data_IF_311645948244
#
_entry.id   IF_311645948244
#
_cell.length_a   1.000
_cell.length_b   1.000
_cell.length_c   1.000
_cell.angle_alpha   90.00
_cell.angle_beta   90.00
_cell.angle_gamma   90.00
#
_symmetry.space_group_name_H-M   'P 1'
#
loop_
_entity.id
_entity.type
_entity.pdbx_description
1 polymer ?
#
# COMPACT_ATOMS: atom_id res chain seq x y z
N UNK A 1 -30.55 19.80 41.65
CA UNK A 1 -29.41 18.22 41.54
C UNK A 1 -29.28 18.34 39.96
N UNK A 2 -28.02 18.57 39.03
CA UNK A 2 -28.03 18.92 37.77
C UNK A 2 -27.08 17.91 37.56
N UNK A 3 -27.35 16.45 37.04
CA UNK A 3 -26.72 15.50 36.01
C UNK A 3 -26.05 15.99 35.07
N UNK A 4 -24.70 16.44 34.86
CA UNK A 4 -24.01 16.47 33.77
C UNK A 4 -23.22 15.02 33.22
N UNK A 5 -24.25 14.59 32.22
CA UNK A 5 -23.69 13.49 31.39
C UNK A 5 -22.09 13.87 30.80
N UNK A 6 -21.04 13.53 30.84
CA UNK A 6 -20.09 13.76 30.27
C UNK A 6 -20.00 12.77 29.17
N UNK A 7 -20.47 12.67 28.22
CA UNK A 7 -20.05 11.79 26.95
C UNK A 7 -19.05 11.79 26.78
N UNK A 8 -18.13 10.29 27.26
CA UNK A 8 -17.10 10.50 26.51
C UNK A 8 -16.68 9.79 24.80
N UNK A 9 -16.94 10.69 24.33
CA UNK A 9 -17.21 10.28 22.36
C UNK A 9 -15.03 9.52 22.67
N UNK A 10 -15.38 8.22 23.31
CA UNK A 10 -14.40 7.43 22.88
C UNK A 10 -14.42 7.10 21.33
N UNK A 11 -13.66 7.61 20.76
CA UNK A 11 -13.44 7.58 18.79
C UNK A 11 -13.55 5.98 18.62
N UNK A 12 -15.05 5.61 18.50
CA UNK A 12 -14.29 3.73 18.09
C UNK A 12 -13.37 3.84 16.85
N UNK A 13 -12.42 3.11 17.22
CA UNK A 13 -11.54 2.90 16.08
C UNK A 13 -12.15 2.32 14.84
N UNK A 14 -12.12 2.49 13.64
CA UNK A 14 -12.50 1.94 12.25
C UNK A 14 -11.61 0.74 11.93
N UNK A 15 -12.29 -0.07 11.69
CA UNK A 15 -12.48 -1.54 10.74
C UNK A 15 -10.83 -1.35 10.51
N UNK A 16 -10.42 -0.51 9.94
CA UNK A 16 -8.76 -0.32 9.43
C UNK A 16 -7.98 -0.70 10.54
N UNK A 17 -8.25 0.27 11.16
CA UNK A 17 -7.59 0.95 12.85
C UNK A 17 -7.35 -0.50 13.52
N UNK A 18 -8.91 -1.01 13.62
CA UNK A 18 -8.62 -2.69 14.36
C UNK A 18 -7.58 -3.36 13.46
N UNK A 19 -7.90 -3.47 12.56
CA UNK A 19 -7.75 -4.80 11.66
C UNK A 19 -5.54 -4.56 11.62
N UNK A 20 -5.13 -3.53 11.60
CA UNK A 20 -3.38 -3.39 11.76
C UNK A 20 -3.40 -3.31 13.27
N UNK A 21 -3.66 -2.83 14.73
CA UNK A 21 -4.05 -3.45 16.03
C UNK A 21 -3.94 -5.79 15.86
N UNK A 22 -4.04 -6.04 15.17
CA UNK A 22 -4.57 -7.31 15.00
C UNK A 22 -2.61 -8.00 15.39
N UNK A 23 -1.73 -7.61 14.15
CA UNK A 23 -0.63 -7.86 13.78
C UNK A 23 0.28 -8.46 15.14
N UNK A 24 0.69 -9.37 15.00
CA UNK A 24 0.76 -10.47 13.87
C UNK A 24 -0.55 -11.77 13.71
N UNK A 25 -1.37 -11.69 13.90
CA UNK A 25 -2.23 -12.36 14.06
C UNK A 25 -3.52 -11.56 13.00
N UNK A 26 -3.52 -11.93 11.57
CA UNK A 26 -3.76 -11.67 10.81
C UNK A 26 -4.59 -12.11 9.81
N UNK A 27 -5.93 -11.58 9.69
CA UNK A 27 -6.91 -12.18 8.49
C UNK A 27 -7.26 -11.53 7.53
N UNK A 28 -7.45 -11.93 6.25
CA UNK A 28 -7.95 -11.53 4.84
C UNK A 28 -9.20 -10.54 5.32
N UNK A 29 -8.64 -9.13 4.46
CA UNK A 29 -9.68 -8.08 5.47
C UNK A 29 -11.09 -8.42 4.12
N UNK A 30 -12.12 -8.23 4.22
CA UNK A 30 -13.58 -8.66 3.63
C UNK A 30 -14.28 -7.63 2.99
N UNK A 31 -13.82 -6.64 4.25
CA UNK A 31 -14.84 -5.37 3.37
C UNK A 31 -14.17 -4.57 2.12
N UNK A 32 -13.08 -4.56 1.59
CA UNK A 32 -12.66 -3.94 0.86
C UNK A 32 -13.55 -3.83 -0.49
N UNK A 33 -13.80 -3.09 -0.91
CA UNK A 33 -14.49 -2.57 -2.15
C UNK A 33 -13.79 -2.92 -3.63
N UNK A 34 -13.82 -3.89 -4.74
CA UNK A 34 -13.64 -3.47 -5.65
C UNK A 34 -13.14 -1.94 -6.72
N UNK A 35 -11.63 -2.07 -6.60
CA UNK A 35 -10.74 -1.02 -7.07
C UNK A 35 -11.48 0.06 -8.33
N UNK A 36 -12.00 1.04 -8.36
CA UNK A 36 -12.17 2.10 -9.27
C UNK A 36 -11.60 3.60 -9.59
N UNK A 37 -11.02 3.61 -10.17
CA UNK A 37 -10.51 5.13 -10.54
C UNK A 37 -9.28 4.84 -9.09
N UNK A 38 -8.28 6.07 -8.89
CA UNK A 38 -7.25 6.08 -7.92
C UNK A 38 -7.67 6.11 -6.30
N UNK A 39 -6.83 6.21 -5.63
CA UNK A 39 -7.01 5.97 -4.50
C UNK A 39 -6.82 7.75 -4.05
N UNK A 40 -7.77 8.36 -3.45
CA UNK A 40 -7.56 9.78 -2.79
C UNK A 40 -7.03 10.01 -1.32
N UNK A 41 -6.16 10.69 -1.39
CA UNK A 41 -5.47 11.23 -0.54
C UNK A 41 -5.90 12.41 0.33
N UNK A 42 -5.48 12.74 1.48
CA UNK A 42 -5.68 13.69 2.21
C UNK A 42 -5.20 15.41 1.49
N UNK A 43 -5.51 16.06 1.62
CA UNK A 43 -4.89 17.47 0.76
C UNK A 43 -3.28 17.84 1.80
N UNK A 44 -3.29 17.56 3.18
CA UNK A 44 -1.94 17.54 3.50
C UNK A 44 -0.60 16.80 3.26
N UNK A 45 -1.23 16.12 2.62
CA UNK A 45 -0.08 14.79 1.21
C UNK A 45 0.57 15.05 0.85
N UNK A 46 -0.26 16.34 0.12
CA UNK A 46 0.36 17.00 -1.20
C UNK A 46 1.98 17.42 -1.12
N UNK A 47 2.40 17.09 -2.31
CA UNK A 47 3.31 17.21 -2.54
C UNK A 47 5.17 16.20 -3.14
N UNK A 48 6.42 16.76 -2.72
CA UNK A 48 6.91 15.42 -3.17
C UNK A 48 7.79 14.93 -1.53
N UNK A 49 8.17 13.88 -1.29
CA UNK A 49 8.51 13.67 -0.19
C UNK A 49 9.78 12.67 0.11
N UNK A 50 10.42 12.69 0.68
CA UNK A 50 11.38 12.06 1.39
C UNK A 50 10.87 11.03 2.18
N UNK A 51 11.28 9.56 1.74
CA UNK A 51 10.49 8.57 2.58
C UNK A 51 11.31 7.87 3.03
N UNK A 52 11.63 7.89 4.80
CA UNK A 52 12.63 6.79 5.00
C UNK A 52 11.88 5.46 5.54
N UNK A 53 11.97 4.56 5.41
CA UNK A 53 10.96 3.05 5.70
C UNK A 53 12.03 1.98 6.27
N UNK A 54 11.52 1.69 7.13
CA UNK A 54 12.09 0.43 8.77
C UNK A 54 11.38 -0.44 8.46
N UNK A 55 11.45 -1.60 7.93
CA UNK A 55 11.24 -3.29 8.63
C UNK A 55 11.60 -3.37 10.05
N UNK A 56 10.38 -2.48 10.90
CA UNK A 56 10.38 -3.73 12.00
C UNK A 56 10.01 -4.60 13.21
N UNK A 57 9.29 -5.81 11.81
CA UNK A 57 8.94 -6.70 12.37
C UNK A 57 8.31 -7.57 11.24
N UNK A 58 8.07 -9.04 11.23
CA UNK A 58 7.92 -10.15 10.33
C UNK A 58 7.22 -11.35 10.90
N UNK A 59 6.45 -11.47 10.17
CA UNK A 59 6.02 -12.83 10.27
C UNK A 59 5.77 -14.00 9.01
N UNK A 60 6.10 -15.31 9.77
CA UNK A 60 5.34 -16.02 9.10
C UNK A 60 4.27 -17.05 9.61
N UNK A 61 3.09 -16.46 9.43
CA UNK A 61 2.01 -17.59 10.56
C UNK A 61 2.06 -18.92 10.18
N UNK A 62 2.27 -19.50 9.14
CA UNK A 62 2.14 -21.17 8.34
C UNK A 62 3.69 -21.49 8.80
N UNK A 63 4.52 -21.02 9.04
CA UNK A 63 5.82 -22.02 9.41
C UNK A 63 5.58 -22.36 10.37
N UNK A 64 6.22 -23.90 10.18
CA UNK A 64 7.42 -24.21 9.09
C UNK A 64 7.03 -25.13 7.91
N UNK A 65 5.55 -25.04 8.16
CA UNK A 65 4.84 -26.29 6.66
C UNK A 65 4.73 -25.52 5.60
N UNK A 66 4.56 -24.21 5.34
CA UNK A 66 4.71 -23.37 4.53
C UNK A 66 5.21 -22.31 5.02
N UNK A 67 6.16 -22.26 3.89
CA UNK A 67 7.62 -20.82 3.82
C UNK A 67 7.36 -20.25 2.92
N UNK A 68 7.19 -18.72 2.39
CA UNK A 68 7.23 -17.94 1.73
C UNK A 68 8.86 -18.01 0.49
N UNK A 69 9.19 -17.96 -0.02
CA UNK A 69 10.21 -17.80 -1.13
C UNK A 69 10.84 -16.20 -0.87
N UNK A 70 12.03 -16.24 -0.11
CA UNK A 70 12.06 -14.93 0.41
C UNK A 70 12.51 -14.54 1.79
N UNK A 71 11.45 -14.84 2.13
CA UNK A 71 10.94 -14.49 3.67
C UNK A 71 12.24 -14.61 4.21
N UNK A 72 13.33 -15.68 4.67
CA UNK A 72 14.01 -15.66 5.32
C UNK A 72 15.39 -13.95 5.04
N UNK A 73 15.34 -14.14 3.47
CA UNK A 73 15.94 -13.02 2.75
C UNK A 73 15.45 -11.44 3.39
N UNK A 74 14.33 -11.67 3.68
CA UNK A 74 14.19 -10.24 3.94
C UNK A 74 13.94 -10.01 5.30
N UNK A 75 14.35 -11.19 6.19
CA UNK A 75 15.16 -11.36 7.58
C UNK A 75 16.35 -10.41 7.94
N UNK A 76 16.87 -9.89 7.07
CA UNK A 76 18.33 -9.20 6.54
C UNK A 76 17.86 -7.70 6.79
N UNK A 77 16.95 -7.33 6.78
CA UNK A 77 16.70 -6.06 6.46
C UNK A 77 16.00 -5.38 7.44
N UNK A 78 15.75 -6.42 8.67
CA UNK A 78 14.96 -5.91 9.97
C UNK A 78 15.88 -4.79 10.52
N UNK A 79 15.09 -3.60 10.91
CA UNK A 79 15.83 -2.08 11.50
C UNK A 79 16.64 -1.95 10.58
N UNK A 80 16.51 -2.28 9.21
CA UNK A 80 17.63 -1.33 8.38
C UNK A 80 16.43 -0.05 7.54
N UNK A 81 17.28 0.37 7.64
CA UNK A 81 16.28 1.81 6.78
C UNK A 81 16.48 1.80 5.66
N UNK A 82 15.41 1.96 4.96
CA UNK A 82 15.30 2.31 3.33
C UNK A 82 15.03 3.48 3.15
N UNK A 83 15.65 4.71 2.01
CA UNK A 83 15.15 5.99 1.83
C UNK A 83 14.52 6.29 -0.16
N UNK A 84 13.77 6.61 0.17
CA UNK A 84 13.30 6.58 -1.31
C UNK A 84 12.61 8.27 -1.32
N UNK A 85 12.07 8.79 -2.70
CA UNK A 85 10.97 9.57 -2.85
C UNK A 85 9.36 8.86 -3.20
N UNK A 86 8.60 9.83 -2.50
CA UNK A 86 7.29 9.26 -3.79
C UNK A 86 6.35 10.78 -3.46
N UNK A 87 5.76 10.72 -4.56
CA UNK A 87 5.25 11.95 -5.04
C UNK A 87 3.76 12.26 -5.10
N UNK A 88 2.64 13.14 -4.60
CA UNK A 88 1.56 13.21 -4.57
C UNK A 88 0.76 14.12 -5.27
N UNK A 89 -0.08 14.19 -6.33
CA UNK A 89 -0.31 15.23 -7.33
C UNK A 89 -1.62 15.38 -7.74
N UNK A 90 -2.39 16.63 -7.84
CA UNK A 90 -3.88 16.77 -7.77
C UNK A 90 -3.97 16.37 -9.64
N UNK A 91 -5.02 15.93 -9.35
CA UNK A 91 -5.15 15.81 -11.11
C UNK A 91 -6.85 15.69 -11.11
N UNK A 92 -7.59 16.22 -11.94
CA UNK A 92 -8.91 15.82 -12.45
C UNK A 92 -9.28 14.83 -12.44
N UNK A 93 -10.64 14.20 -11.60
CA UNK A 93 -11.07 12.99 -11.91
C UNK A 93 -11.20 12.39 -12.78
N UNK A 94 -11.52 11.60 -13.11
CA UNK A 94 -11.43 10.74 -14.99
C UNK A 94 -12.16 9.90 -14.50
N UNK A 95 -13.51 10.11 -14.75
CA UNK A 95 -14.70 9.43 -14.92
C UNK A 95 -15.25 8.94 -16.20
N UNK A 96 -14.47 7.50 -16.03
CA UNK A 96 -14.53 6.70 -17.91
C UNK A 96 -16.16 6.16 -17.84
N UNK A 97 -16.88 6.67 -17.25
CA UNK A 97 -18.92 6.08 -17.50
C UNK A 97 -19.08 7.35 -17.79
N UNK A 98 -19.01 8.49 -18.76
CA UNK A 98 -19.92 9.26 -18.51
C UNK A 98 -19.68 10.34 -20.40
N UNK A 99 -19.71 9.87 -21.35
CA UNK A 99 -19.54 10.53 -22.65
C UNK A 99 -20.64 11.37 -22.49
N UNK A 100 -21.55 11.51 -21.98
CA UNK A 100 -22.71 12.56 -22.07
C UNK A 100 -23.24 13.49 -20.90
N UNK A 101 -21.85 14.22 -20.82
CA UNK A 101 -22.61 15.56 -19.65
C UNK A 101 -21.47 16.35 -19.52
N UNK A 102 -21.94 17.72 -20.07
CA UNK A 102 -21.39 19.01 -21.25
C UNK A 102 -21.26 19.67 -19.98
N UNK A 103 -20.25 19.30 -18.75
CA UNK A 103 -19.47 20.49 -18.06
C UNK A 103 -18.55 19.78 -17.01
N UNK A 104 -17.82 18.81 -16.88
CA UNK A 104 -17.05 18.50 -17.05
C UNK A 104 -15.53 19.33 -16.02
N UNK A 105 -15.44 20.75 -16.27
CA UNK A 105 -14.59 21.78 -16.21
C UNK A 105 -14.48 21.70 -14.78
N UNK A 106 -15.50 21.82 -13.69
CA UNK A 106 -15.67 22.41 -12.49
C UNK A 106 -15.69 21.25 -11.31
N UNK A 107 -15.56 20.20 -11.96
CA UNK A 107 -14.77 19.07 -10.63
C UNK A 107 -13.47 19.43 -9.92
N UNK A 108 -14.12 19.16 -8.59
CA UNK A 108 -12.81 19.22 -7.78
C UNK A 108 -11.57 19.07 -8.05
N UNK A 109 -9.85 19.41 -7.75
CA UNK A 109 -9.00 18.56 -8.05
C UNK A 109 -8.89 17.60 -6.87
N UNK A 110 -8.79 16.17 -7.05
CA UNK A 110 -8.44 15.52 -6.20
C UNK A 110 -6.99 15.01 -5.88
N UNK A 111 -6.30 14.56 -4.70
CA UNK A 111 -4.90 14.27 -5.09
C UNK A 111 -4.60 12.72 -4.56
N UNK A 112 -3.60 12.18 -5.57
CA UNK A 112 -3.20 10.83 -6.02
C UNK A 112 -2.24 10.74 -5.88
N UNK A 113 -1.64 9.47 -5.24
CA UNK A 113 -0.23 9.15 -5.61
C UNK A 113 0.54 9.24 -7.16
N UNK A 114 1.53 9.66 -7.40
CA UNK A 114 2.54 9.78 -8.69
C UNK A 114 2.62 8.52 -8.92
N UNK A 115 1.63 7.44 -9.14
CA UNK A 115 2.26 5.93 -9.34
C UNK A 115 3.53 5.60 -9.87
N UNK A 116 3.37 6.06 -11.02
CA UNK A 116 4.90 6.09 -11.57
C UNK A 116 5.89 6.64 -11.42
N UNK A 117 6.21 7.55 -10.41
CA UNK A 117 7.04 8.03 -9.76
C UNK A 117 7.76 7.39 -8.63
N UNK A 118 6.41 7.41 -7.94
CA UNK A 118 7.01 6.28 -6.28
C UNK A 118 6.94 4.59 -6.74
N UNK A 119 6.72 4.22 -7.99
CA UNK A 119 6.90 2.64 -8.22
C UNK A 119 8.34 2.69 -8.43
N UNK A 120 8.59 3.75 -9.26
CA UNK A 120 9.99 3.83 -9.93
C UNK A 120 10.97 4.35 -8.69
N UNK A 121 11.13 5.03 -8.14
CA UNK A 121 11.87 5.16 -6.64
C UNK A 121 11.64 4.07 -5.61
N UNK A 122 10.90 3.25 -5.05
CA UNK A 122 10.93 2.77 -4.35
C UNK A 122 11.42 1.23 -4.94
N UNK A 123 11.39 0.60 -6.16
CA UNK A 123 11.65 -0.56 -6.90
C UNK A 123 12.89 -0.02 -6.75
N UNK A 124 14.06 0.86 -7.45
CA UNK A 124 15.16 1.36 -7.35
C UNK A 124 15.94 1.35 -5.98
N UNK A 125 14.96 1.54 -4.87
CA UNK A 125 15.65 1.84 -3.39
C UNK A 125 15.82 0.11 -3.23
N UNK A 126 14.83 -0.68 -3.14
CA UNK A 126 15.33 -2.39 -2.89
C UNK A 126 15.77 -3.28 -3.71
N UNK A 127 15.71 -3.19 -5.14
CA UNK A 127 16.86 -3.58 -5.88
C UNK A 127 17.82 -2.61 -6.52
N UNK A 128 18.14 -1.55 -6.06
CA UNK A 128 19.18 -0.89 -6.90
C UNK A 128 19.09 -0.57 -7.99
N UNK A 129 19.38 0.70 -8.41
CA UNK A 129 19.72 1.68 -9.95
C UNK A 129 19.60 0.51 -11.30
N UNK A 130 20.52 0.13 -10.89
CA UNK A 130 20.93 -1.09 -12.34
C UNK A 130 19.83 -1.87 -12.41
N UNK A 131 19.79 -2.20 -11.37
CA UNK A 131 18.29 -3.21 -11.99
C UNK A 131 16.73 -2.67 -12.51
N UNK A 132 16.39 -1.84 -12.26
CA UNK A 132 15.38 -1.11 -12.65
C UNK A 132 15.59 0.09 -13.88
N UNK A 133 14.61 -0.47 -15.15
CA UNK A 133 14.73 0.23 -15.84
C UNK A 133 13.82 1.28 -16.31
N UNK A 134 12.51 1.08 -15.87
CA UNK A 134 11.35 1.77 -15.58
C UNK A 134 9.94 1.73 -14.84
N UNK A 135 9.52 2.04 -14.71
CA UNK A 135 7.75 1.87 -14.23
C UNK A 135 6.56 2.20 -14.71
N UNK A 136 5.66 1.81 -15.35
CA UNK A 136 4.88 2.89 -16.24
C UNK A 136 3.55 2.16 -15.53
N UNK A 137 2.71 3.46 -15.68
CA UNK A 137 0.89 3.25 -15.39
C UNK A 137 0.45 2.88 -16.63
N UNK A 138 -0.50 1.93 -16.68
CA UNK A 138 -2.03 1.73 -17.64
C UNK A 138 -2.37 3.03 -17.99
N UNK A 139 -2.44 3.27 -19.22
CA UNK A 139 -3.10 4.96 -19.57
C UNK A 139 -4.64 4.67 -19.49
N UNK A 140 -5.40 3.41 -19.81
CA UNK A 140 -6.52 3.28 -19.58
C UNK A 140 -7.00 2.41 -18.03
N UNK A 141 -5.85 2.43 -17.41
CA UNK A 141 -6.20 1.87 -15.44
C UNK A 141 -5.54 2.40 -14.92
N UNK A 142 -5.54 3.82 -13.97
CA UNK A 142 -4.39 3.70 -12.82
C UNK A 142 -4.01 2.61 -11.40
N UNK A 143 -4.87 1.12 -11.83
CA UNK A 143 -4.95 0.23 -10.79
C UNK A 143 -3.95 -0.49 -11.62
N UNK A 144 -3.27 -0.74 -12.63
CA UNK A 144 -2.64 -1.58 -13.24
C UNK A 144 -1.30 -1.36 -13.54
N UNK A 145 -0.32 -1.46 -12.96
CA UNK A 145 1.22 -0.84 -13.18
C UNK A 145 2.21 -1.81 -13.52
N UNK A 146 3.06 -1.91 -14.41
CA UNK A 146 4.48 -2.38 -14.64
C UNK A 146 5.62 -1.97 -14.46
N UNK A 147 6.33 -2.75 -13.84
CA UNK A 147 8.07 -2.35 -13.35
C UNK A 147 8.76 -2.98 -13.93
N UNK A 148 9.59 -2.45 -15.41
CA UNK A 148 10.51 -3.05 -16.34
C UNK A 148 11.69 -3.34 -15.85
N UNK A 149 12.42 -4.32 -15.21
CA UNK A 149 13.59 -4.95 -14.99
C UNK A 149 14.65 -5.88 -16.26
N UNK A 150 15.96 -5.45 -15.38
CA UNK A 150 16.99 -6.10 -16.24
C UNK A 150 16.64 -7.74 -17.18
N UNK A 151 17.51 -8.02 -17.79
CA UNK A 151 17.06 -9.62 -17.92
C UNK A 151 15.68 -9.73 -18.48
N UNK A 152 15.06 -8.60 -19.14
CA UNK A 152 13.67 -8.96 -20.00
C UNK A 152 12.52 -9.36 -18.39
N UNK A 153 12.90 -9.62 -17.32
CA UNK A 153 11.83 -9.21 -16.09
C UNK A 153 10.80 -8.44 -16.13
N UNK A 154 9.49 -8.26 -15.89
CA UNK A 154 8.98 -7.45 -15.14
C UNK A 154 8.07 -7.82 -14.10
N UNK A 155 7.74 -6.99 -13.20
CA UNK A 155 6.85 -6.78 -12.26
C UNK A 155 5.13 -6.23 -12.89
N UNK A 156 4.06 -7.07 -12.99
CA UNK A 156 2.82 -6.12 -13.39
C UNK A 156 2.01 -6.30 -11.77
N UNK A 157 1.64 -5.20 -11.96
CA UNK A 157 1.14 -5.08 -10.18
C UNK A 157 -0.28 -4.98 -10.50
N UNK A 158 -1.44 -5.44 -10.19
CA UNK A 158 -3.07 -4.61 -10.41
C UNK A 158 -3.66 -4.65 -9.19
N UNK A 159 -4.01 -3.53 -8.91
CA UNK A 159 -4.42 -3.27 -7.83
C UNK A 159 -5.95 -3.50 -8.02
N UNK A 160 -6.38 -4.51 -7.30
CA UNK A 160 -8.16 -5.53 -7.66
C UNK A 160 -9.22 -4.85 -6.31
N UNK A 161 -8.59 -4.45 -5.21
CA UNK A 161 -9.58 -3.94 -4.63
C UNK A 161 -8.84 -2.62 -3.53
N UNK A 162 -9.52 -1.86 -2.66
CA UNK A 162 -9.27 -0.90 -1.35
C UNK A 162 -10.42 -0.36 -0.45
N UNK A 163 -9.88 -0.25 0.46
CA UNK A 163 -10.58 0.65 1.56
C UNK A 163 -9.84 2.08 1.87
N UNK A 164 -10.60 2.20 2.38
CA UNK A 164 -10.44 3.81 3.42
C UNK A 164 -10.88 4.21 4.87
N UNK A 165 -10.07 4.73 5.48
CA UNK A 165 -10.77 5.22 6.69
C UNK A 165 -9.93 6.42 7.32
N UNK A 166 -11.06 7.30 7.36
CA UNK A 166 -10.43 8.92 7.99
C UNK A 166 -10.96 8.99 9.58
N UNK A 167 -9.85 9.23 10.47
CA UNK A 167 -10.21 8.86 11.30
C UNK A 167 -10.41 10.23 11.88
N UNK A 168 -9.70 11.27 11.57
CA UNK A 168 -9.54 12.29 12.27
C UNK A 168 -9.13 13.49 10.81
N UNK A 169 -9.06 14.89 11.05
CA UNK A 169 -7.81 15.88 10.20
C UNK A 169 -6.75 15.57 9.79
N UNK A 170 -6.00 14.97 10.50
CA UNK A 170 -4.47 14.55 10.58
C UNK A 170 -3.92 12.89 10.46
N UNK A 171 -5.22 11.87 10.53
CA UNK A 171 -5.36 9.99 10.56
C UNK A 171 -5.98 10.24 9.38
N UNK A 172 -5.35 9.63 8.62
CA UNK A 172 -5.57 8.68 7.66
C UNK A 172 -5.19 7.02 7.29
N UNK A 173 -6.14 6.37 6.96
CA UNK A 173 -5.84 4.83 6.89
C UNK A 173 -6.43 4.31 5.40
N UNK A 174 -5.29 3.45 4.81
CA UNK A 174 -5.92 3.41 2.99
C UNK A 174 -5.16 1.47 2.83
N UNK A 175 -6.17 0.80 2.42
CA UNK A 175 -5.66 -0.29 2.22
C UNK A 175 -5.87 -0.51 0.51
N UNK A 176 -4.79 -1.53 0.12
CA UNK A 176 -5.14 -1.15 -1.07
C UNK A 176 -4.70 -3.33 -1.86
N UNK A 177 -5.37 -3.92 -2.16
CA UNK A 177 -5.24 -5.42 -2.35
C UNK A 177 -4.59 -5.37 -3.42
N UNK A 178 -3.56 -6.34 -3.92
CA UNK A 178 -3.07 -6.23 -5.72
C UNK A 178 -2.55 -7.68 -5.71
N UNK A 179 -3.16 -7.67 -7.00
CA UNK A 179 -2.35 -9.20 -7.53
C UNK A 179 -0.99 -8.52 -8.17
N UNK A 180 -0.10 -9.44 -7.57
CA UNK A 180 1.15 -9.12 -8.82
C UNK A 180 1.48 -10.49 -9.12
N UNK A 181 2.09 -10.38 -10.64
CA UNK A 181 2.87 -10.87 -11.48
C UNK A 181 4.49 -10.71 -11.86
N UNK A 182 4.88 -11.70 -11.63
CA UNK A 182 6.74 -11.64 -11.59
C UNK A 182 6.57 -12.41 -13.05
N UNK A 183 7.35 -12.00 -14.04
CA UNK A 183 7.34 -12.51 -15.24
C UNK A 183 9.05 -12.67 -15.88
N UNK A 184 9.58 -13.28 -16.81
CA UNK A 184 10.81 -13.02 -17.23
C UNK A 184 11.93 -14.10 -15.77
N UNK A 185 11.34 -15.04 -15.34
CA UNK A 185 12.03 -16.46 -14.55
C UNK A 185 11.68 -17.08 -15.52
N UNK A 186 12.18 -18.44 -15.07
CA UNK A 186 11.53 -19.89 -15.75
C UNK A 186 9.98 -20.14 -15.83
N UNK A 187 9.76 -19.72 -14.60
CA UNK A 187 8.35 -19.72 -14.58
C UNK A 187 7.36 -18.43 -13.97
N UNK A 188 6.53 -17.79 -14.88
CA UNK A 188 5.85 -17.16 -14.05
C UNK A 188 5.36 -17.23 -12.35
N UNK A 189 5.83 -16.07 -11.39
CA UNK A 189 5.00 -16.35 -10.17
C UNK A 189 4.13 -15.62 -9.96
N UNK A 190 2.80 -15.85 -9.07
CA UNK A 190 1.78 -14.92 -8.96
C UNK A 190 1.58 -15.23 -7.44
N UNK A 191 1.20 -13.63 -7.00
CA UNK A 191 0.92 -13.63 -5.56
C UNK A 191 -0.30 -12.78 -5.18
N UNK A 192 -0.99 -12.58 -4.20
CA UNK A 192 -2.14 -11.50 -3.66
C UNK A 192 -1.09 -10.69 -2.92
N UNK A 193 -1.39 -9.25 -2.73
CA UNK A 193 -0.52 -8.98 -1.74
C UNK A 193 -1.84 -7.71 -0.69
N UNK A 194 -2.01 -7.63 0.44
CA UNK A 194 -2.64 -6.66 1.26
C UNK A 194 -1.91 -5.81 1.93
N UNK A 195 -1.69 -4.58 1.62
CA UNK A 195 -1.09 -3.23 2.24
C UNK A 195 -1.89 -2.11 2.67
N UNK A 196 -1.57 -2.69 4.16
CA UNK A 196 -2.90 -1.27 4.89
C UNK A 196 -1.70 -0.60 5.50
N UNK A 197 -1.88 0.92 5.31
CA UNK A 197 -1.22 1.87 6.05
C UNK A 197 -1.67 3.03 6.48
N UNK A 198 -1.75 3.14 7.73
CA UNK A 198 -1.84 4.24 8.77
C UNK A 198 -1.05 5.51 8.77
N UNK A 199 -1.87 6.43 8.04
CA UNK A 199 -0.63 7.94 7.84
C UNK A 199 -1.24 8.82 8.90
N UNK A 200 0.05 9.13 9.79
CA UNK A 200 -0.57 10.68 11.11
C UNK A 200 0.69 11.53 10.62
N UNK A 201 -0.10 12.67 10.57
CA UNK A 201 0.55 14.08 9.95
C UNK A 201 0.50 14.14 11.83
N UNK A 202 1.89 14.56 11.70
CA UNK A 202 2.41 15.08 13.20
C UNK A 202 2.21 17.14 12.95
N UNK A 203 2.56 17.54 14.19
CA UNK A 203 2.60 18.81 14.72
C UNK A 203 4.12 19.41 14.70
N UNK A 204 5.79 18.26 14.51
CA UNK A 204 6.63 18.55 14.10
C UNK A 204 6.81 18.73 12.70
N UNK A 205 8.46 19.25 12.30
CA UNK A 205 8.37 19.50 11.39
C UNK A 205 9.37 18.49 10.73
N UNK A 206 9.88 17.19 11.13
CA UNK A 206 10.97 16.45 10.89
C UNK A 206 10.77 15.36 11.65
N UNK A 207 10.08 14.42 11.53
CA UNK A 207 9.07 13.66 10.27
C UNK A 207 8.16 14.77 10.34
N UNK A 208 7.10 15.02 9.20
CA UNK A 208 6.14 15.64 8.75
C UNK A 208 4.48 14.73 9.37
N UNK A 209 5.80 13.68 8.72
CA UNK A 209 4.27 12.62 8.75
C UNK A 209 4.78 11.80 9.01
N UNK A 210 4.28 10.23 9.42
CA UNK A 210 5.08 9.15 10.45
C UNK A 210 3.51 7.70 9.36
N UNK A 211 3.55 6.79 9.17
CA UNK A 211 3.01 6.07 9.26
C UNK A 211 3.32 4.29 9.37
N UNK A 212 2.27 3.69 9.92
CA UNK A 212 2.72 1.95 10.62
C UNK A 212 2.22 1.09 9.03
N UNK A 213 2.84 0.44 8.78
CA UNK A 213 2.69 -0.26 7.19
C UNK A 213 2.39 -1.69 7.87
N UNK A 214 1.57 -2.10 7.47
CA UNK A 214 1.58 -3.95 7.16
C UNK A 214 1.51 -4.67 5.69
N UNK A 215 1.84 -5.17 5.49
CA UNK A 215 2.26 -5.76 4.03
C UNK A 215 1.73 -7.56 4.43
N UNK A 216 1.03 -7.94 3.90
CA UNK A 216 0.47 -9.33 3.77
C UNK A 216 0.47 -9.72 2.86
N UNK A 217 1.41 -11.07 2.48
CA UNK A 217 1.17 -11.94 1.37
C UNK A 217 0.74 -13.06 1.36
N UNK A 218 -0.47 -13.16 -0.17
CA UNK A 218 -1.32 -14.74 0.16
C UNK A 218 -0.71 -15.68 -0.82
N UNK A 219 -0.76 -16.67 -1.29
CA UNK A 219 -0.30 -17.41 -2.22
C UNK A 219 -1.51 -17.26 -3.23
N UNK A 220 -1.00 -17.17 -4.66
CA UNK A 220 -2.21 -17.34 -5.49
C UNK A 220 -2.91 -18.71 -6.18
N UNK A 221 -3.62 -19.04 -6.58
CA UNK A 221 -4.58 -20.46 -6.91
C UNK A 221 -3.53 -21.42 -7.44
N UNK A 222 -2.59 -20.75 -8.42
CA UNK A 222 -1.49 -21.73 -9.13
C UNK A 222 -0.16 -22.25 -7.85
N UNK A 223 -0.23 -21.72 -6.49
CA UNK A 223 0.70 -22.17 -6.29
C UNK A 223 0.31 -23.72 -5.41
N UNK A 224 0.89 -24.52 -4.85
CA UNK A 224 0.57 -26.07 -4.64
C UNK A 224 -0.14 -26.10 -3.49
N UNK A 225 1.28 -25.25 -2.67
CA UNK A 225 0.33 -24.77 -1.19
C UNK A 225 -0.63 -23.94 -1.05
N UNK A 226 -1.89 -23.51 -2.10
CA UNK A 226 -2.44 -22.54 -2.06
C UNK A 226 -3.64 -23.32 -1.55
N UNK A 227 -4.86 -24.29 -0.91
CA UNK A 227 -5.61 -24.70 -0.52
C UNK A 227 -5.21 -24.72 0.89
N UNK A 228 -4.23 -25.16 1.26
CA UNK A 228 -3.64 -25.43 2.55
C UNK A 228 -3.82 -24.08 2.93
N UNK A 229 -2.53 -23.25 3.39
CA UNK A 229 -2.70 -21.76 3.40
C UNK A 229 -4.43 -21.11 3.54
N UNK A 230 -5.07 -21.30 2.69
CA UNK A 230 -6.59 -20.83 2.71
C UNK A 230 -6.60 -19.45 2.63
N UNK A 231 -7.30 -18.86 3.96
CA UNK A 231 -7.22 -17.29 3.45
C UNK A 231 -6.09 -16.77 4.82
N UNK A 232 -5.12 -17.40 4.89
CA UNK A 232 -3.80 -16.70 5.96
C UNK A 232 -2.64 -16.33 5.09
N UNK A 233 -2.50 -15.23 5.38
CA UNK A 233 -0.79 -14.76 4.59
C UNK A 233 0.15 -15.67 5.00
N UNK A 234 0.92 -16.13 4.23
CA UNK A 234 2.26 -16.86 4.21
C UNK A 234 3.65 -15.94 4.87
N UNK A 235 3.36 -14.31 4.47
CA UNK A 235 3.77 -13.87 5.29
C UNK A 235 3.81 -12.37 5.47
N UNK A 236 3.85 -11.97 6.41
CA UNK A 236 3.81 -10.53 7.25
C UNK A 236 5.09 -9.28 7.38
N UNK A 237 5.08 -8.45 7.35
CA UNK A 237 6.01 -7.38 7.48
C UNK A 237 5.26 -6.18 7.79
N UNK A 238 6.12 -5.79 8.73
CA UNK A 238 5.52 -4.64 9.46
C UNK A 238 7.00 -3.47 9.24
N UNK A 239 6.11 -2.08 8.46
CA UNK A 239 7.15 -1.13 8.64
C UNK A 239 6.77 -0.23 8.85
N UNK A 240 7.47 0.77 9.92
CA UNK A 240 7.55 2.35 9.94
C UNK A 240 7.91 3.15 9.07
N UNK A 241 7.20 3.89 8.30
CA UNK A 241 7.30 4.91 7.34
C UNK A 241 7.21 6.29 8.13
N UNK A 242 8.50 7.49 7.87
CA UNK A 242 8.75 8.57 8.22
C UNK A 242 8.89 9.68 6.81
N UNK A 243 8.50 10.21 6.76
CA UNK A 243 7.93 11.24 5.44
C UNK A 243 8.85 12.65 5.89
N UNK A 244 9.39 13.19 5.67
CA UNK A 244 10.37 14.28 5.45
C UNK A 244 9.93 15.68 3.94
N UNK A 245 9.64 16.58 4.16
CA UNK A 245 9.66 17.39 2.93
C UNK A 245 10.84 17.63 2.02
N UNK A 246 10.85 17.17 0.76
CA UNK A 246 11.77 17.54 -0.57
C UNK A 246 11.20 18.83 -1.00
#
# INVERSE_FOLDING_TARGET
MLFLFLGNNEAQAGELAEHLAKFPQWEKLTSVKSAKGDLVYPEWMSGTWKVTSTLVDLAAPLAPDIVTPGFEGNRSQLNQPISFLVKFVKVQPTNNNLKIIPNFQNQPLILVADREFNSLNLTKAYLGDKAVLSSKVDPKSPNRQITFLRGERQLVSIITARATETISDDQFIATEVFQQLFKGGSRPYFNTVESTTAYQKLSTSSPTITADQVTAVYLSPQDPDYFAAGSQPVALYRYLLEFYPF
#
